data_IF_668027266973
#
_entry.id   IF_668027266973
#
_cell.length_a   1.000
_cell.length_b   1.000
_cell.length_c   1.000
_cell.angle_alpha   90.00
_cell.angle_beta   90.00
_cell.angle_gamma   90.00
#
_symmetry.space_group_name_H-M   'P 1'
#
loop_
_entity.id
_entity.type
_entity.pdbx_description
1 polymer ?
#
# COMPACT_ATOMS: atom_id res chain seq x y z
N UNK A 1 16.33 1.83 0.86
CA UNK A 1 14.99 2.34 1.32
C UNK A 1 14.14 1.59 2.45
N UNK A 2 13.75 2.33 3.32
CA UNK A 2 13.71 1.53 4.42
C UNK A 2 11.89 2.14 4.57
N UNK A 3 11.12 0.69 4.85
CA UNK A 3 9.86 0.99 4.34
C UNK A 3 9.40 0.77 6.38
N UNK A 4 8.59 1.91 6.93
CA UNK A 4 8.54 1.50 8.59
C UNK A 4 6.64 1.45 8.38
N UNK A 5 6.57 0.29 9.50
CA UNK A 5 4.74 0.04 9.71
C UNK A 5 4.31 0.25 10.48
N UNK A 6 3.94 1.13 10.20
CA UNK A 6 2.04 1.59 11.75
C UNK A 6 1.58 0.27 12.36
N UNK A 7 1.40 -0.01 13.59
CA UNK A 7 0.91 -0.99 14.05
C UNK A 7 -0.58 -1.26 13.53
N UNK A 8 -1.17 -0.49 12.97
CA UNK A 8 -2.42 -0.05 12.15
C UNK A 8 -2.20 -0.83 10.47
N UNK A 9 -1.66 -0.82 10.14
CA UNK A 9 -0.72 -1.36 8.97
C UNK A 9 -0.17 -2.94 9.46
N UNK A 10 0.37 -3.16 10.04
CA UNK A 10 0.43 -4.70 10.52
C UNK A 10 -1.09 -5.40 10.82
N UNK A 11 -1.94 -4.65 11.59
CA UNK A 11 -2.92 -5.25 11.91
C UNK A 11 -3.40 -5.56 10.30
N UNK A 12 -3.71 -4.64 9.72
CA UNK A 12 -4.29 -4.72 8.19
C UNK A 12 -3.67 -5.81 7.52
N UNK A 13 -2.53 -6.17 7.88
CA UNK A 13 -1.44 -6.50 6.71
C UNK A 13 -2.07 -8.26 7.10
N UNK A 14 -1.82 -8.71 8.03
CA UNK A 14 -2.79 -10.10 8.97
C UNK A 14 -3.74 -10.08 8.46
N UNK A 15 -4.80 -9.19 8.95
CA UNK A 15 -6.29 -9.46 8.10
C UNK A 15 -6.57 -9.58 6.74
N UNK A 16 -5.86 -9.37 6.00
CA UNK A 16 -5.18 -9.27 4.11
C UNK A 16 -4.41 -10.47 3.92
N UNK A 17 -4.03 -11.40 4.53
CA UNK A 17 -2.90 -11.84 3.87
C UNK A 17 -1.39 -11.42 2.90
N UNK A 18 -1.04 -9.66 3.37
CA UNK A 18 -0.59 -9.28 2.90
C UNK A 18 0.77 -9.02 3.58
N UNK A 19 1.87 -9.74 2.96
CA UNK A 19 3.34 -9.55 2.75
C UNK A 19 3.90 -8.16 3.09
N UNK A 20 5.08 -8.24 3.53
CA UNK A 20 5.93 -6.84 3.56
C UNK A 20 6.54 -6.94 2.42
N UNK A 21 6.73 -7.79 2.17
CA UNK A 21 7.42 -8.23 0.03
C UNK A 21 6.45 -7.67 -0.54
N UNK A 22 5.36 -7.98 -0.45
CA UNK A 22 4.59 -7.41 -1.65
C UNK A 22 4.31 -6.09 -1.28
N UNK A 23 4.29 -5.32 0.02
CA UNK A 23 3.76 -3.46 0.49
C UNK A 23 5.27 -3.31 -0.42
N UNK A 24 6.54 -3.57 -0.44
CA UNK A 24 7.76 -3.05 -1.01
C UNK A 24 7.56 -2.87 -2.33
N UNK A 25 7.44 -4.02 -2.63
CA UNK A 25 7.00 -4.46 -4.05
C UNK A 25 6.08 -3.14 -5.04
N UNK A 26 4.68 -2.97 -4.12
CA UNK A 26 3.97 -1.88 -4.69
C UNK A 26 4.46 -0.59 -4.67
N UNK A 27 5.33 -1.07 -3.34
CA UNK A 27 5.94 1.09 -3.06
C UNK A 27 7.25 0.85 -4.37
N UNK A 28 7.60 0.21 -4.36
CA UNK A 28 8.93 0.03 -5.98
C UNK A 28 8.82 0.43 -6.88
N UNK A 29 7.13 -0.43 -7.09
CA UNK A 29 6.74 -0.63 -8.64
C UNK A 29 5.19 -0.43 -8.60
N UNK A 30 4.38 1.05 -8.08
CA UNK A 30 2.91 0.68 -8.18
C UNK A 30 2.58 0.31 -10.07
N UNK A 31 1.12 0.32 -9.96
CA UNK A 31 0.29 0.67 -11.32
C UNK A 31 0.21 2.15 -11.20
N UNK A 32 -0.38 2.23 -10.10
CA UNK A 32 -0.94 3.91 -9.81
C UNK A 32 -0.59 4.72 -8.52
N UNK A 33 -0.53 5.59 -8.28
CA UNK A 33 -0.61 6.52 -7.18
C UNK A 33 -1.48 7.40 -7.32
N UNK A 34 -2.70 7.54 -6.33
CA UNK A 34 -3.25 8.56 -5.88
C UNK A 34 -3.02 9.28 -4.88
N UNK A 35 -3.28 10.57 -4.73
CA UNK A 35 -3.28 11.48 -3.24
C UNK A 35 -4.40 10.93 -2.47
N UNK A 36 -4.03 10.63 -1.22
CA UNK A 36 -5.28 10.84 -0.28
C UNK A 36 -5.80 11.50 0.79
N UNK A 37 -4.21 12.40 1.32
CA UNK A 37 -4.41 13.45 1.56
C UNK A 37 -2.92 14.35 1.76
N UNK A 38 -3.07 15.45 2.23
CA UNK A 38 -1.85 16.05 1.87
C UNK A 38 -0.33 15.95 1.94
N UNK A 39 -0.27 14.87 3.05
CA UNK A 39 0.81 13.72 3.02
C UNK A 39 0.82 12.46 2.77
N UNK A 40 -0.22 11.72 2.33
CA UNK A 40 -0.82 10.38 2.13
C UNK A 40 -1.04 10.51 1.08
N UNK A 41 -0.01 9.52 0.10
CA UNK A 41 -0.36 8.55 -1.57
C UNK A 41 -0.65 7.12 -0.90
N UNK A 42 -1.35 6.70 -1.68
CA UNK A 42 -1.97 5.25 -2.20
C UNK A 42 -1.46 4.83 -3.10
N UNK A 43 -0.51 3.86 -3.28
CA UNK A 43 0.31 3.32 -4.27
C UNK A 43 -0.14 2.03 -4.66
N UNK A 44 -0.79 1.50 -5.48
CA UNK A 44 -1.70 0.53 -5.94
C UNK A 44 -1.12 -0.55 -6.87
N UNK A 45 -1.11 -2.09 -6.93
CA UNK A 45 -0.58 -2.62 -7.57
C UNK A 45 -1.87 -4.22 -7.95
N UNK A 46 -2.04 -4.17 -9.13
CA UNK A 46 -2.85 -5.65 -9.51
C UNK A 46 -1.84 -6.61 -9.23
N UNK A 47 -2.09 -7.36 -8.20
CA UNK A 47 -1.33 -8.74 -7.78
C UNK A 47 -1.99 -10.07 -8.61
N UNK A 48 -1.38 -10.95 -9.25
CA UNK A 48 -2.17 -11.87 -9.87
C UNK A 48 -2.09 -13.03 -8.25
N UNK A 49 -3.29 -13.22 -7.87
CA UNK A 49 -3.54 -14.56 -7.25
C UNK A 49 -5.04 -14.06 -6.21
N UNK A 50 -5.31 -12.49 -5.99
CA UNK A 50 -6.47 -12.49 -5.80
C UNK A 50 -7.86 -11.97 -6.84
N UNK A 51 -9.22 -12.67 -6.01
CA UNK A 51 -10.03 -12.71 -6.67
C UNK A 51 -10.10 -11.66 -7.05
N UNK A 52 -10.38 -10.27 -6.32
CA UNK A 52 -10.83 -9.21 -6.60
C UNK A 52 -9.53 -7.70 -7.22
N UNK A 53 -8.16 -8.75 -7.06
CA UNK A 53 -6.96 -8.32 -7.64
C UNK A 53 -6.36 -6.71 -7.14
N UNK A 54 -6.87 -5.93 -6.68
CA UNK A 54 -6.16 -4.57 -6.60
C UNK A 54 -5.19 -4.39 -4.93
N UNK A 55 -4.38 -4.38 -4.81
CA UNK A 55 -3.66 -3.75 -3.60
C UNK A 55 -3.51 -2.38 -2.81
N UNK A 56 -4.19 -1.57 -2.28
CA UNK A 56 -3.25 -0.24 -1.81
C UNK A 56 -2.71 -0.17 -1.19
N UNK A 57 -1.52 0.40 -0.59
CA UNK A 57 -0.94 0.59 0.38
C UNK A 57 -1.09 2.08 0.28
N UNK A 58 -1.39 2.67 1.72
CA UNK A 58 -1.11 3.95 1.76
C UNK A 58 -0.03 4.23 2.73
N UNK A 59 0.84 5.16 1.82
CA UNK A 59 1.88 5.73 2.60
C UNK A 59 2.20 7.28 2.58
N UNK A 60 3.24 7.84 3.79
CA UNK A 60 3.44 8.84 3.69
C UNK A 60 4.92 8.51 3.55
N UNK A 61 5.17 9.51 2.16
CA UNK A 61 6.62 9.49 1.60
C UNK A 61 7.25 10.78 2.32
N UNK A 62 8.41 9.79 3.15
CA UNK A 62 9.66 10.50 3.99
C UNK A 62 10.41 10.82 2.83
N UNK A 63 11.80 11.95 3.54
CA UNK A 63 12.84 11.98 2.49
C UNK A 63 13.53 11.02 2.27
N UNK A 64 13.93 9.45 2.50
CA UNK A 64 14.47 8.66 2.74
C UNK A 64 13.50 7.28 2.83
N UNK A 65 12.33 7.24 3.48
CA UNK A 65 11.86 6.36 3.48
C UNK A 65 10.20 6.20 3.95
N UNK A 66 9.56 5.56 3.49
CA UNK A 66 8.17 4.98 3.24
C UNK A 66 7.42 5.18 4.48
N UNK A 67 6.42 5.35 5.20
CA UNK A 67 5.79 5.07 6.60
C UNK A 67 4.45 4.34 5.92
N UNK A 68 4.22 3.08 6.30
CA UNK A 68 2.91 2.76 5.66
C UNK A 68 1.86 2.76 7.30
N UNK A 69 0.76 3.02 6.83
CA UNK A 69 -0.19 3.53 7.56
C UNK A 69 -1.83 2.50 7.47
N UNK A 70 -1.76 1.99 6.78
CA UNK A 70 -2.76 0.49 6.37
C UNK A 70 -2.62 0.22 5.10
N UNK A 71 -3.10 -0.81 4.99
CA UNK A 71 -3.10 -1.46 3.35
C UNK A 71 -4.64 -1.77 2.92
N UNK A 72 -5.03 -1.50 1.28
CA UNK A 72 -6.04 -1.86 1.52
C UNK A 72 -6.34 -3.15 0.28
N UNK A 73 -7.94 -3.26 0.02
CA UNK A 73 -8.18 -4.40 -0.61
C UNK A 73 -9.25 -4.09 -1.68
N UNK A 74 -9.97 -4.29 -2.86
CA UNK A 74 -11.19 -4.00 -2.97
C UNK A 74 -11.56 -2.17 -3.40
N UNK A 75 -10.81 -1.71 -3.56
CA UNK A 75 -11.02 -0.07 -4.01
C UNK A 75 -10.97 -0.21 -5.28
N UNK A 76 -12.08 1.20 -5.36
CA UNK A 76 -12.49 1.30 -6.76
C UNK A 76 -11.87 2.65 -6.96
N UNK A 77 -10.66 2.54 -8.08
CA UNK A 77 -10.11 3.81 -8.47
C UNK A 77 -10.99 4.79 -9.20
N UNK A 78 -11.88 5.51 -8.55
CA UNK A 78 -12.12 6.85 -9.31
C UNK A 78 -11.03 7.56 -10.83
N UNK A 79 -11.89 6.79 -12.16
CA UNK A 79 -10.96 7.20 -13.07
C UNK A 79 -11.94 8.76 -13.02
#
# INVERSE_FOLDING_TARGET
MAVVFSKHAVEKMFQRNVSADEVEMILDDPDGVFPQSRDKSAFYKSLSGHSDNAIAVVAVKQIENFEVITVMHNFEVKK
#
